data_IF_279235828374
#
_entry.id   IF_279235828374
#
_cell.length_a   1.000
_cell.length_b   1.000
_cell.length_c   1.000
_cell.angle_alpha   90.00
_cell.angle_beta   90.00
_cell.angle_gamma   90.00
#
_symmetry.space_group_name_H-M   'P 1'
#
loop_
_entity.id
_entity.type
_entity.pdbx_description
1 polymer ?
#
# COMPACT_ATOMS: atom_id res chain seq x y z
N UNK A 1 -10.81 22.54 4.43
CA UNK A 1 -9.37 23.08 3.33
C UNK A 1 -9.90 21.96 2.30
N UNK A 2 -9.83 22.04 1.60
CA UNK A 2 -9.40 21.22 0.16
C UNK A 2 -8.86 20.26 0.23
N UNK A 3 -9.17 18.57 0.60
CA UNK A 3 -8.33 17.46 0.40
C UNK A 3 -7.68 17.33 -1.00
N UNK A 4 -6.72 17.89 -1.09
CA UNK A 4 -6.04 17.22 -2.59
C UNK A 4 -6.75 15.89 -3.21
N UNK A 5 -6.82 15.85 -4.23
CA UNK A 5 -6.55 14.55 -4.97
C UNK A 5 -5.04 14.61 -5.06
N UNK A 6 -4.60 13.75 -4.58
CA UNK A 6 -3.73 13.06 -4.63
C UNK A 6 -3.49 11.82 -5.00
N UNK A 7 -3.66 11.63 -6.37
CA UNK A 7 -3.49 10.38 -7.11
C UNK A 7 -2.43 9.60 -6.45
N UNK A 8 -3.28 7.90 -5.57
CA UNK A 8 -1.65 7.71 -4.34
C UNK A 8 -1.60 6.18 -5.25
N UNK A 9 -2.66 5.97 -6.63
CA UNK A 9 -2.73 5.34 -7.77
C UNK A 9 -2.31 6.31 -8.69
N UNK A 10 -1.86 6.02 -9.64
CA UNK A 10 -1.30 6.69 -11.66
C UNK A 10 -1.77 5.07 -12.24
N UNK A 11 -1.92 5.06 -13.20
CA UNK A 11 -1.61 4.19 -14.06
C UNK A 11 -0.25 4.52 -14.85
N UNK A 12 0.57 2.93 -14.54
CA UNK A 12 1.62 3.13 -15.24
C UNK A 12 2.27 2.95 -16.55
N UNK A 13 3.37 3.17 -17.27
CA UNK A 13 3.43 3.01 -18.67
C UNK A 13 2.80 1.42 -19.23
N UNK A 14 2.42 0.52 -18.00
CA UNK A 14 1.85 -0.69 -18.82
C UNK A 14 0.80 -1.21 -17.98
N UNK A 15 0.04 0.28 -17.46
CA UNK A 15 -1.42 0.31 -16.26
C UNK A 15 -0.94 -0.43 -15.60
N UNK A 16 -0.06 -0.74 -14.44
CA UNK A 16 0.46 -1.05 -13.31
C UNK A 16 -0.48 -0.59 -12.32
N UNK A 17 -0.43 0.16 -11.02
CA UNK A 17 -0.68 0.77 -9.97
C UNK A 17 0.50 1.18 -9.51
N UNK A 18 1.02 2.85 -9.54
CA UNK A 18 1.70 3.46 -9.09
C UNK A 18 1.30 3.95 -7.95
N UNK A 19 2.71 3.96 -6.98
CA UNK A 19 2.26 4.79 -5.61
C UNK A 19 2.97 6.48 -5.41
N UNK A 20 2.30 7.23 -5.45
CA UNK A 20 3.24 8.71 -4.87
C UNK A 20 3.94 8.84 -3.79
N UNK A 21 5.48 8.99 -4.31
CA UNK A 21 6.13 9.30 -3.01
C UNK A 21 6.29 10.84 -3.25
N UNK A 22 7.00 11.76 -2.33
CA UNK A 22 7.32 13.12 -2.23
C UNK A 22 8.75 13.03 -1.96
N UNK A 23 9.78 13.68 -2.89
CA UNK A 23 11.18 14.00 -2.25
C UNK A 23 11.56 15.19 -2.25
N UNK A 24 12.18 15.75 -1.04
CA UNK A 24 12.73 16.74 -1.01
C UNK A 24 13.80 17.40 -0.90
N UNK A 25 14.70 18.37 -1.21
CA UNK A 25 16.50 17.93 -1.39
C UNK A 25 16.30 19.88 -0.69
N UNK A 26 17.28 19.54 0.31
CA UNK A 26 17.97 20.97 0.11
C UNK A 26 19.59 20.91 0.25
N UNK A 27 19.70 21.74 -1.08
CA UNK A 27 21.06 22.06 -1.61
C UNK A 27 21.69 23.49 -1.09
N UNK A 28 23.02 23.40 -1.02
CA UNK A 28 23.53 24.62 -0.93
C UNK A 28 24.55 25.05 -1.96
N UNK A 29 24.47 25.81 -2.47
CA UNK A 29 25.58 26.43 -4.22
C UNK A 29 27.21 26.22 -4.04
N UNK A 30 27.61 25.71 -4.54
CA UNK A 30 29.04 25.39 -4.30
C UNK A 30 30.16 26.89 -4.26
N UNK A 31 29.29 27.52 -5.50
CA UNK A 31 30.38 29.09 -5.56
C UNK A 31 29.73 30.03 -4.24
N UNK A 32 28.13 30.32 -4.15
CA UNK A 32 28.21 31.64 -3.30
C UNK A 32 27.24 30.82 -2.11
N UNK A 33 26.77 29.99 -1.93
CA UNK A 33 26.61 29.06 -0.42
C UNK A 33 24.97 29.65 -0.40
N UNK A 34 24.54 29.84 -1.13
CA UNK A 34 22.79 30.27 -1.51
C UNK A 34 21.95 28.80 -0.86
N UNK A 35 21.47 28.96 0.18
CA UNK A 35 20.86 27.08 0.36
C UNK A 35 19.08 28.34 -0.37
N UNK A 36 18.73 26.71 -0.91
CA UNK A 36 17.21 26.98 -1.52
C UNK A 36 17.04 24.68 -1.23
N UNK A 37 15.74 24.91 -1.28
CA UNK A 37 14.54 23.70 -1.22
C UNK A 37 14.26 23.43 -2.60
N UNK A 38 14.01 22.34 -2.58
CA UNK A 38 12.98 21.71 -3.77
C UNK A 38 12.20 20.49 -3.57
N UNK A 39 10.87 20.86 -4.05
CA UNK A 39 10.53 19.44 -4.03
C UNK A 39 9.46 18.83 -5.35
N UNK A 40 10.13 17.49 -5.44
CA UNK A 40 9.74 16.60 -6.39
C UNK A 40 8.71 15.35 -5.81
N UNK A 41 7.50 15.50 -6.87
CA UNK A 41 6.42 14.87 -6.56
C UNK A 41 6.64 13.33 -7.80
N UNK A 42 7.14 12.34 -7.23
CA UNK A 42 7.21 11.22 -7.65
C UNK A 42 5.98 9.62 -8.00
N UNK A 43 5.99 9.21 -8.61
CA UNK A 43 5.34 7.69 -8.39
C UNK A 43 6.65 6.54 -8.85
N UNK A 44 6.33 5.52 -8.11
CA UNK A 44 6.64 4.28 -7.60
C UNK A 44 6.20 2.71 -8.66
N UNK A 45 6.31 1.52 -9.28
CA UNK A 45 5.37 0.69 -9.23
C UNK A 45 5.43 -0.45 -8.19
N UNK A 46 3.86 0.02 -7.74
CA UNK A 46 3.54 -0.57 -6.40
C UNK A 46 3.46 -1.76 -5.65
N UNK A 47 3.39 -2.50 -6.85
CA UNK A 47 3.39 -4.17 -6.25
C UNK A 47 4.62 -4.58 -5.94
N UNK A 48 5.82 -4.12 -6.61
CA UNK A 48 6.91 -4.49 -6.44
C UNK A 48 7.84 -3.76 -5.05
N UNK A 49 6.96 -2.62 -4.43
CA UNK A 49 7.57 -1.94 -3.70
C UNK A 49 7.98 -2.96 -2.05
N UNK A 50 9.33 -2.52 -2.07
CA UNK A 50 9.65 -3.26 -0.41
C UNK A 50 10.31 -1.96 0.35
N UNK A 51 10.51 -2.54 1.67
CA UNK A 51 11.22 -1.54 2.44
C UNK A 51 12.81 -1.26 2.24
N UNK A 52 13.43 -2.37 1.37
CA UNK A 52 14.47 -1.90 0.65
C UNK A 52 14.43 -1.04 -0.42
N UNK A 53 13.74 -1.24 -1.47
CA UNK A 53 13.73 -0.93 -2.46
C UNK A 53 13.17 0.58 -1.42
N UNK A 54 12.37 1.31 -0.95
CA UNK A 54 11.96 2.46 -0.40
C UNK A 54 13.65 3.12 0.40
N UNK A 55 14.33 2.23 0.85
CA UNK A 55 15.90 2.71 0.73
C UNK A 55 16.52 3.00 -0.13
N UNK A 56 16.22 2.22 -1.33
CA UNK A 56 17.17 2.87 -2.76
C UNK A 56 16.20 4.01 -3.09
N UNK A 57 15.13 4.31 -2.74
CA UNK A 57 14.58 5.47 -3.41
C UNK A 57 14.87 6.45 -2.88
N UNK A 58 15.30 6.54 -1.66
CA UNK A 58 16.05 7.47 -0.16
C UNK A 58 16.98 7.64 -0.73
N UNK A 59 18.10 7.14 -0.97
CA UNK A 59 19.78 6.82 -1.44
C UNK A 59 19.70 7.61 -3.03
N UNK A 60 18.80 7.58 -3.96
CA UNK A 60 18.43 8.45 -5.33
C UNK A 60 18.13 10.10 -5.24
N UNK A 61 17.26 10.46 -3.71
CA UNK A 61 16.89 11.87 -3.82
C UNK A 61 17.87 12.79 -3.99
N UNK A 62 19.61 12.69 -4.11
CA UNK A 62 19.81 13.71 -4.35
C UNK A 62 20.17 14.07 -5.75
N UNK A 63 19.67 12.56 -6.78
CA UNK A 63 20.24 12.62 -7.85
C UNK A 63 18.77 13.73 -8.58
N UNK A 64 18.20 13.83 -7.78
CA UNK A 64 16.95 14.96 -8.23
C UNK A 64 17.34 16.52 -8.29
N UNK A 65 18.21 16.70 -8.14
CA UNK A 65 19.12 18.54 -7.94
C UNK A 65 19.29 18.48 -9.17
N UNK A 66 19.02 19.51 -10.07
CA UNK A 66 19.07 20.15 -11.37
C UNK A 66 18.61 21.53 -11.20
N UNK A 67 19.07 22.45 -11.19
CA UNK A 67 18.64 23.51 -11.75
C UNK A 67 19.88 24.47 -11.87
N UNK A 68 20.06 26.19 -11.80
CA UNK A 68 20.58 27.60 -11.90
C UNK A 68 20.18 27.75 -10.56
N UNK A 69 21.22 28.30 -9.85
CA UNK A 69 21.21 29.08 -8.69
C UNK A 69 20.90 30.44 -8.80
N UNK A 70 19.75 30.52 -8.02
CA UNK A 70 18.54 31.91 -8.30
C UNK A 70 19.61 33.12 -7.85
N UNK A 71 20.30 33.06 -7.06
CA UNK A 71 21.74 34.03 -6.52
C UNK A 71 22.53 34.41 -7.28
N UNK A 72 23.57 33.31 -8.30
CA UNK A 72 24.65 33.81 -8.59
C UNK A 72 24.71 32.91 -10.10
N UNK A 73 23.44 31.93 -10.46
CA UNK A 73 23.52 31.34 -11.65
C UNK A 73 24.50 30.41 -11.69
N UNK A 74 25.49 29.84 -11.29
CA UNK A 74 25.80 28.84 -10.91
C UNK A 74 24.78 27.08 -10.86
N UNK A 75 25.49 26.29 -11.69
CA UNK A 75 24.05 25.05 -11.94
C UNK A 75 24.70 24.27 -10.31
N UNK A 76 23.56 23.71 -9.98
CA UNK A 76 23.76 23.13 -8.77
C UNK A 76 22.89 21.89 -9.03
N UNK A 77 23.79 20.88 -8.75
CA UNK A 77 23.40 19.44 -9.01
C UNK A 77 23.40 18.49 -7.96
N UNK A 78 23.64 17.00 -7.44
CA UNK A 78 23.56 15.84 -6.72
C UNK A 78 24.65 16.56 -5.75
N UNK A 79 26.10 17.02 -6.32
CA UNK A 79 26.94 16.91 -5.42
C UNK A 79 26.80 18.24 -4.08
N UNK A 80 25.96 18.63 -4.71
CA UNK A 80 25.40 20.08 -3.77
C UNK A 80 23.92 20.12 -2.89
N UNK A 81 23.91 18.67 -2.74
CA UNK A 81 22.41 18.51 -2.05
C UNK A 81 23.25 18.01 -0.08
N UNK A 82 22.82 19.52 0.46
CA UNK A 82 23.22 18.77 2.10
C UNK A 82 22.40 17.92 2.78
N UNK A 83 21.34 18.02 2.45
CA UNK A 83 20.17 17.04 2.56
C UNK A 83 19.15 16.78 2.25
N UNK A 84 18.58 15.69 2.39
CA UNK A 84 17.46 15.05 1.71
C UNK A 84 16.27 14.47 2.24
N UNK A 85 14.76 14.09 1.60
CA UNK A 85 14.24 13.79 2.27
C UNK A 85 13.23 13.04 1.23
N UNK A 86 12.56 11.73 2.22
CA UNK A 86 11.69 11.13 1.39
C UNK A 86 10.18 10.63 2.55
N UNK A 87 9.39 11.36 1.78
CA UNK A 87 8.27 10.67 2.26
C UNK A 87 7.14 10.11 1.72
N UNK A 88 6.59 8.71 2.21
CA UNK A 88 6.26 7.93 1.02
C UNK A 88 5.27 7.53 2.38
N UNK A 89 3.54 7.36 1.88
CA UNK A 89 2.49 7.68 3.10
C UNK A 89 1.50 5.93 2.16
N UNK A 90 1.52 5.27 3.28
CA UNK A 90 0.31 4.16 3.05
C UNK A 90 -0.83 4.23 2.24
N UNK A 91 -1.40 3.82 1.15
CA UNK A 91 -2.45 3.80 0.58
C UNK A 91 -3.59 3.52 1.12
N UNK A 92 -3.69 2.90 1.87
CA UNK A 92 -4.57 2.71 3.78
C UNK A 92 -4.68 3.88 4.08
N UNK A 93 -3.80 4.65 4.29
CA UNK A 93 -3.55 6.04 5.44
C UNK A 93 -3.17 4.94 6.89
N UNK A 94 -2.48 3.81 6.72
CA UNK A 94 -1.88 3.24 8.02
C UNK A 94 -1.01 4.06 8.60
N UNK A 95 -0.27 5.10 7.55
CA UNK A 95 0.50 6.28 8.28
C UNK A 95 1.37 6.54 7.30
N UNK A 96 2.70 7.54 7.45
CA UNK A 96 3.76 7.71 6.61
C UNK A 96 4.75 7.47 7.05
N UNK A 97 5.94 7.21 5.91
CA UNK A 97 7.39 6.87 6.15
C UNK A 97 8.39 8.16 5.86
N UNK A 98 9.04 8.73 6.49
CA UNK A 98 9.43 9.79 6.22
C UNK A 98 11.64 9.18 6.13
N UNK A 99 12.10 9.16 5.16
CA UNK A 99 13.86 9.12 4.98
C UNK A 99 13.92 10.42 5.50
N UNK A 100 15.36 10.29 6.00
CA UNK A 100 16.58 11.38 5.88
C UNK A 100 17.88 10.92 5.75
N UNK A 101 18.20 11.80 4.37
CA UNK A 101 19.49 11.88 4.42
C UNK A 101 20.35 13.01 4.45
N UNK A 102 21.09 12.96 5.42
CA UNK A 102 22.29 14.43 6.04
C UNK A 102 23.42 13.81 5.48
N UNK A 103 23.89 14.97 4.42
CA UNK A 103 25.48 14.72 4.30
C UNK A 103 26.31 15.84 4.19
N UNK A 104 25.91 16.62 5.34
CA UNK A 104 26.73 17.72 6.22
C UNK A 104 27.67 17.31 6.48
N UNK A 105 27.98 15.93 7.53
CA UNK A 105 29.22 15.50 8.05
C UNK A 105 29.79 14.77 7.18
N UNK A 106 30.82 13.56 7.91
CA UNK A 106 32.17 13.26 7.78
C UNK A 106 31.84 11.83 6.46
N UNK A 107 30.45 11.28 6.93
CA UNK A 107 30.07 10.41 6.12
C UNK A 107 28.34 10.44 6.17
N UNK A 108 27.42 10.33 5.47
CA UNK A 108 26.23 10.46 4.90
C UNK A 108 25.70 9.56 6.06
N UNK A 109 24.32 10.23 6.88
CA UNK A 109 23.79 9.78 8.22
C UNK A 109 22.09 9.12 7.17
N UNK A 110 21.75 8.10 7.50
CA UNK A 110 20.19 8.10 7.34
C UNK A 110 19.33 7.80 8.64
N UNK A 111 18.64 8.26 8.77
CA UNK A 111 17.22 8.18 9.64
C UNK A 111 15.88 8.58 9.00
N UNK A 112 14.90 6.96 9.80
CA UNK A 112 13.75 7.32 9.40
C UNK A 112 12.74 7.72 10.65
N UNK A 113 12.06 8.45 10.01
CA UNK A 113 10.88 9.02 10.87
C UNK A 113 9.63 8.48 10.63
N UNK A 114 8.51 7.22 11.48
CA UNK A 114 7.18 6.76 11.30
C UNK A 114 6.38 7.49 12.01
N UNK A 115 4.94 8.11 11.29
CA UNK A 115 3.94 8.52 12.00
C UNK A 115 2.71 7.61 11.60
N UNK A 116 2.33 6.71 12.58
CA UNK A 116 1.33 6.62 12.92
C UNK A 116 -0.34 7.05 12.11
N UNK A 117 -1.14 6.43 11.77
CA UNK A 117 -2.32 7.18 11.00
C UNK A 117 -2.55 8.97 10.84
N UNK A 118 -1.31 9.22 10.14
CA UNK A 118 -0.87 10.25 9.36
C UNK A 118 -0.97 10.04 7.96
N UNK A 119 -1.97 10.74 7.20
CA UNK A 119 -2.12 10.73 5.73
C UNK A 119 -1.30 11.58 5.04
N UNK A 120 -0.60 11.17 4.04
CA UNK A 120 0.33 11.80 3.16
C UNK A 120 0.27 13.29 2.75
N UNK A 121 0.55 13.96 3.09
CA UNK A 121 0.37 15.72 2.73
C UNK A 121 1.25 16.44 1.70
N UNK A 122 0.60 16.26 0.68
CA UNK A 122 1.74 16.30 -0.75
C UNK A 122 2.35 18.36 0.11
N UNK A 123 1.80 18.45 0.70
CA UNK A 123 1.74 20.77 0.80
C UNK A 123 2.96 20.33 2.27
N UNK A 124 2.91 19.67 2.91
CA UNK A 124 3.43 19.89 3.99
C UNK A 124 4.88 19.85 3.52
N UNK A 125 6.01 20.66 3.80
CA UNK A 125 7.69 20.26 3.63
C UNK A 125 7.81 19.33 5.16
N UNK A 126 9.00 18.78 4.97
CA UNK A 126 9.47 17.77 5.98
C UNK A 126 10.10 18.64 6.68
N UNK A 127 10.72 18.33 7.97
CA UNK A 127 11.50 19.19 8.57
C UNK A 127 12.89 18.71 7.89
N UNK A 128 14.15 19.00 8.19
CA UNK A 128 15.70 18.34 7.53
C UNK A 128 16.15 17.43 8.54
N UNK A 129 15.83 16.60 9.80
CA UNK A 129 16.06 16.09 10.43
C UNK A 129 14.71 15.11 11.33
N UNK A 130 14.58 14.41 11.84
CA UNK A 130 13.61 13.37 11.84
C UNK A 130 13.29 14.38 13.72
N UNK A 131 11.96 13.97 13.79
CA UNK A 131 11.27 15.04 14.84
C UNK A 131 10.79 13.74 16.05
N UNK A 132 11.15 13.38 16.99
CA UNK A 132 10.47 12.62 17.89
C UNK A 132 9.36 12.48 18.99
N UNK A 133 8.87 14.20 18.91
CA UNK A 133 7.67 14.59 19.15
C UNK A 133 6.34 14.50 18.20
N UNK A 134 7.07 14.04 16.63
CA UNK A 134 6.06 13.32 15.80
C UNK A 134 5.84 12.11 15.83
N UNK A 135 6.84 11.25 15.74
CA UNK A 135 6.61 10.15 15.38
C UNK A 135 7.94 9.19 15.70
N UNK A 136 8.02 7.97 15.72
CA UNK A 136 8.99 7.17 15.98
C UNK A 136 10.25 7.43 15.08
N UNK A 137 11.31 7.59 15.92
CA UNK A 137 13.03 7.53 14.92
C UNK A 137 13.63 6.72 15.01
N UNK A 138 14.08 6.02 13.62
CA UNK A 138 14.92 4.58 13.71
C UNK A 138 16.44 5.07 13.03
N UNK A 139 17.45 4.47 13.18
CA UNK A 139 18.80 4.42 11.87
C UNK A 139 18.22 3.50 11.27
N UNK A 140 17.36 2.27 11.24
CA UNK A 140 16.86 1.37 9.95
C UNK A 140 15.84 1.09 10.46
N UNK A 141 15.16 1.00 8.96
CA UNK A 141 13.76 0.62 8.80
C UNK A 141 14.00 -1.00 8.29
N UNK A 142 12.95 -1.64 9.31
CA UNK A 142 12.60 -3.07 8.99
C UNK A 142 11.50 -3.13 8.81
N UNK A 143 11.30 -4.60 8.69
CA UNK A 143 9.51 -5.31 8.40
C UNK A 143 9.25 -5.43 9.72
N UNK A 144 9.68 -5.84 10.55
CA UNK A 144 9.02 -5.83 12.23
C UNK A 144 9.08 -4.49 13.23
N UNK A 145 9.86 -3.38 12.74
CA UNK A 145 9.34 -1.94 13.10
C UNK A 145 8.38 -1.34 12.35
N UNK A 146 7.74 -1.39 11.09
CA UNK A 146 6.85 -1.05 10.18
C UNK A 146 5.40 -1.77 11.26
N UNK A 147 5.71 -3.14 10.92
CA UNK A 147 4.43 -4.01 11.77
C UNK A 147 4.38 -3.62 13.25
N UNK A 148 5.46 -3.16 13.80
CA UNK A 148 5.29 -2.37 15.40
C UNK A 148 4.60 -1.30 15.01
N UNK A 149 4.97 -0.06 14.33
CA UNK A 149 4.61 0.87 14.31
C UNK A 149 2.94 1.22 13.75
N UNK A 150 2.94 0.93 12.65
CA UNK A 150 1.83 0.83 11.75
C UNK A 150 0.26 -0.25 12.19
N UNK A 151 0.96 -1.79 13.07
CA UNK A 151 0.21 -2.80 13.33
C UNK A 151 -0.20 -3.50 11.86
N UNK A 152 0.57 -3.17 10.70
CA UNK A 152 0.67 -3.86 9.21
C UNK A 152 2.50 -4.05 8.85
N UNK A 153 2.39 -5.52 7.93
CA UNK A 153 3.36 -5.57 7.23
C UNK A 153 3.17 -4.26 6.30
N UNK A 154 4.92 -4.56 5.39
CA UNK A 154 5.21 -3.11 4.43
C UNK A 154 4.26 -3.56 3.11
N UNK A 155 4.61 -5.15 2.72
CA UNK A 155 4.09 -5.52 1.42
C UNK A 155 3.82 -7.23 1.76
N UNK A 156 1.94 -7.34 2.34
CA UNK A 156 1.63 -8.96 2.42
C UNK A 156 2.01 -10.07 1.56
N UNK A 157 2.77 -9.93 0.24
CA UNK A 157 3.29 -10.80 -0.49
C UNK A 157 4.31 -11.50 -0.08
N UNK A 158 5.37 -10.58 0.95
CA UNK A 158 6.93 -10.89 1.56
C UNK A 158 6.01 -11.55 2.89
N UNK A 159 5.36 -11.57 3.38
CA UNK A 159 4.42 -11.77 4.31
C UNK A 159 3.89 -13.52 3.96
N UNK A 160 2.95 -13.68 2.88
CA UNK A 160 2.82 -14.91 2.29
C UNK A 160 3.93 -16.18 1.94
N UNK A 161 5.68 -15.45 1.53
CA UNK A 161 6.45 -15.99 1.58
C UNK A 161 6.88 -16.74 2.73
N UNK A 162 6.99 -15.72 3.84
CA UNK A 162 7.51 -16.15 5.01
C UNK A 162 6.64 -17.20 5.63
N UNK A 163 5.17 -17.23 5.55
CA UNK A 163 4.06 -18.16 6.03
C UNK A 163 4.32 -19.82 5.07
N UNK A 164 4.93 -19.46 3.82
CA UNK A 164 4.94 -20.94 3.43
C UNK A 164 6.31 -21.49 3.75
N UNK A 165 7.18 -20.86 4.18
CA UNK A 165 8.56 -21.58 4.61
C UNK A 165 8.34 -21.94 5.77
N UNK A 166 7.93 -20.90 6.62
CA UNK A 166 7.49 -21.63 8.17
C UNK A 166 6.47 -23.14 7.89
N UNK A 167 5.42 -22.98 6.93
CA UNK A 167 4.48 -23.80 6.76
C UNK A 167 5.21 -25.21 6.32
N UNK A 168 6.40 -25.06 5.96
CA UNK A 168 7.02 -25.84 4.65
C UNK A 168 8.04 -26.29 6.09
N UNK A 169 8.42 -25.87 7.40
CA UNK A 169 8.82 -26.38 8.16
C UNK A 169 8.53 -26.96 9.17
N UNK A 170 7.23 -26.99 8.91
CA UNK A 170 6.09 -27.90 10.01
C UNK A 170 4.97 -27.83 9.14
N UNK A 171 4.13 -28.48 8.48
CA UNK A 171 3.26 -28.72 7.72
C UNK A 171 1.63 -29.38 8.91
N UNK A 172 2.09 -29.57 9.26
CA UNK A 172 1.17 -30.15 10.44
C UNK A 172 0.91 -29.32 11.97
N UNK A 173 1.73 -28.16 11.89
CA UNK A 173 1.01 -27.10 12.68
C UNK A 173 0.84 -26.04 11.98
N UNK A 174 0.47 -26.12 10.82
CA UNK A 174 0.08 -24.73 10.37
C UNK A 174 1.01 -23.84 10.16
N UNK A 175 0.65 -22.50 9.40
CA UNK A 175 1.14 -21.24 9.72
C UNK A 175 -0.30 -20.24 9.25
N UNK A 176 0.29 -18.98 10.53
CA UNK A 176 -0.55 -17.92 10.37
C UNK A 176 0.11 -16.98 10.70
N UNK A 177 -0.45 -15.43 10.38
CA UNK A 177 -0.14 -14.19 10.43
C UNK A 177 -1.43 -13.30 10.24
N UNK A 178 -0.91 -12.10 11.00
CA UNK A 178 -1.88 -11.06 10.37
C UNK A 178 -1.42 -9.87 9.76
N UNK A 179 -1.63 -9.74 8.91
CA UNK A 179 -0.90 -8.85 7.89
C UNK A 179 -1.07 -7.16 7.62
N UNK A 180 -2.14 -6.85 8.34
CA UNK A 180 -3.11 -5.64 8.62
C UNK A 180 -4.10 -5.78 9.54
N UNK A 181 -4.65 -4.45 10.39
CA UNK A 181 -5.90 -5.12 10.95
C UNK A 181 -7.09 -5.18 10.03
N UNK A 182 -8.00 -6.26 10.15
CA UNK A 182 -8.79 -6.74 9.14
C UNK A 182 -8.70 -8.02 8.12
N UNK A 183 -7.02 -7.89 8.16
CA UNK A 183 -6.12 -9.14 7.36
C UNK A 183 -5.30 -10.27 7.97
N UNK A 184 -5.68 -11.25 7.97
CA UNK A 184 -5.28 -12.85 8.21
C UNK A 184 -4.99 -13.74 7.09
N UNK A 185 -3.59 -14.32 7.40
CA UNK A 185 -3.60 -15.57 6.34
C UNK A 185 -2.95 -16.50 7.02
N UNK A 186 -3.65 -18.11 6.23
CA UNK A 186 -3.21 -19.18 7.32
C UNK A 186 -3.02 -20.03 5.92
N UNK A 187 -2.06 -20.88 5.84
CA UNK A 187 -1.51 -22.20 5.41
C UNK A 187 -1.41 -23.31 6.31
N UNK A 188 -2.41 -24.17 5.66
CA UNK A 188 -2.45 -25.83 6.25
C UNK A 188 -2.38 -26.40 4.86
N UNK A 189 -2.54 -27.68 5.36
CA UNK A 189 -2.48 -29.07 3.90
C UNK A 189 -4.01 -28.91 3.45
N UNK A 190 -5.04 -28.43 3.91
CA UNK A 190 -6.46 -28.67 3.65
C UNK A 190 -6.90 -27.93 4.04
N UNK A 191 -8.27 -27.48 3.15
CA UNK A 191 -9.27 -26.39 3.79
C UNK A 191 -9.90 -26.82 4.94
N UNK A 192 -9.69 -28.08 5.57
CA UNK A 192 -10.52 -28.28 6.35
C UNK A 192 -9.24 -28.61 8.05
N UNK A 193 -8.35 -27.83 7.68
CA UNK A 193 -6.99 -28.27 9.01
C UNK A 193 -6.96 -26.45 8.91
N UNK A 194 -7.18 -25.66 7.52
CA UNK A 194 -7.30 -24.17 7.53
C UNK A 194 -8.17 -23.75 8.52
N UNK A 195 -9.59 -24.41 8.55
CA UNK A 195 -10.95 -24.11 9.62
C UNK A 195 -10.56 -24.37 10.91
N UNK A 196 -10.10 -25.40 11.39
CA UNK A 196 -9.26 -25.75 12.15
C UNK A 196 -8.37 -25.20 13.00
N UNK A 197 -7.25 -24.53 12.26
CA UNK A 197 -6.23 -23.81 13.02
C UNK A 197 -7.01 -22.16 13.10
N UNK A 198 -8.11 -21.80 12.18
CA UNK A 198 -8.61 -20.77 12.49
C UNK A 198 -9.92 -20.66 13.37
N UNK A 199 -10.21 -21.69 13.93
CA UNK A 199 -10.77 -21.52 15.28
C UNK A 199 -10.08 -21.64 16.35
N UNK A 200 -8.82 -21.80 16.05
CA UNK A 200 -7.65 -22.05 17.42
C UNK A 200 -6.77 -20.36 17.37
N UNK A 201 -6.57 -19.75 16.26
CA UNK A 201 -6.48 -18.08 16.84
C UNK A 201 -6.60 -17.47 17.82
N UNK A 202 -5.61 -16.97 18.83
CA UNK A 202 -5.85 -16.05 19.82
C UNK A 202 -5.41 -15.09 19.66
N UNK A 203 -6.33 -14.12 18.66
CA UNK A 203 -6.10 -12.69 18.02
C UNK A 203 -7.58 -12.62 18.60
N UNK A 204 -7.57 -11.49 19.51
CA UNK A 204 -8.87 -10.69 20.11
C UNK A 204 -9.62 -9.91 18.86
N UNK A 205 -9.30 -9.55 17.78
CA UNK A 205 -9.58 -8.53 16.42
C UNK A 205 -9.86 -9.58 15.33
N UNK A 206 -9.41 -10.25 15.21
CA UNK A 206 -9.75 -11.46 14.38
C UNK A 206 -10.91 -12.61 15.21
N UNK A 207 -10.91 -12.56 16.47
CA UNK A 207 -12.61 -13.13 16.80
C UNK A 207 -13.29 -12.80 17.01
N UNK A 208 -13.01 -10.71 17.34
CA UNK A 208 -14.61 -10.11 17.25
C UNK A 208 -15.05 -10.31 15.65
N UNK A 209 -14.22 -9.72 14.82
CA UNK A 209 -14.74 -9.98 13.33
C UNK A 209 -15.44 -10.74 13.04
N UNK A 210 -14.83 -11.97 13.36
CA UNK A 210 -15.02 -13.64 12.97
C UNK A 210 -16.70 -13.85 13.51
N UNK A 211 -16.84 -13.47 14.83
CA UNK A 211 -18.14 -14.06 15.38
C UNK A 211 -19.24 -13.00 14.90
N UNK A 212 -18.75 -11.59 14.36
CA UNK A 212 -19.68 -10.41 14.05
C UNK A 212 -20.22 -11.02 12.65
N UNK A 213 -19.23 -12.19 11.89
CA UNK A 213 -19.35 -12.28 10.39
C UNK A 213 -19.17 -11.06 9.47
N UNK A 214 -18.11 -10.25 10.23
CA UNK A 214 -17.57 -9.58 9.18
C UNK A 214 -16.11 -9.81 8.24
N UNK A 215 -15.57 -11.11 8.28
CA UNK A 215 -14.64 -11.97 7.90
C UNK A 215 -15.39 -12.73 6.81
N UNK A 216 -14.40 -12.14 5.46
CA UNK A 216 -14.63 -13.26 4.37
C UNK A 216 -13.66 -14.30 4.44
N UNK A 217 -13.91 -15.53 3.98
CA UNK A 217 -12.90 -16.59 3.69
C UNK A 217 -12.46 -16.59 2.28
N UNK A 218 -11.28 -16.37 2.23
CA UNK A 218 -10.88 -16.20 0.33
C UNK A 218 -9.46 -17.55 0.28
N UNK A 219 -9.98 -18.32 -0.61
CA UNK A 219 -8.65 -19.11 -0.48
C UNK A 219 -7.56 -18.58 -1.96
N UNK A 220 -6.94 -18.02 -1.49
CA UNK A 220 -4.93 -17.84 -2.64
C UNK A 220 -5.79 -18.41 -3.60
N UNK A 221 -5.55 -19.94 -4.24
CA UNK A 221 -5.79 -20.47 -5.35
C UNK A 221 -7.07 -19.83 -6.07
N UNK A 222 -8.25 -19.31 -5.64
CA UNK A 222 -9.71 -19.00 -6.25
C UNK A 222 -9.85 -17.36 -5.78
N UNK A 223 -8.85 -16.50 -5.67
CA UNK A 223 -8.56 -15.36 -5.31
C UNK A 223 -9.31 -14.24 -6.81
N UNK A 224 -8.81 -14.72 -7.83
CA UNK A 224 -9.17 -14.20 -9.20
C UNK A 224 -10.72 -13.50 -8.67
N UNK A 225 -10.59 -12.70 -9.24
CA UNK A 225 -12.14 -11.59 -8.97
C UNK A 225 -12.82 -11.92 -10.41
N UNK A 226 -14.18 -12.51 -10.30
CA UNK A 226 -14.98 -12.76 -11.91
C UNK A 226 -15.68 -11.32 -12.07
N UNK A 227 -15.64 -10.27 -11.75
CA UNK A 227 -16.24 -8.93 -12.25
C UNK A 227 -15.15 -8.05 -10.87
N UNK A 228 -14.11 -7.75 -11.89
CA UNK A 228 -13.76 -5.92 -11.58
C UNK A 228 -14.93 -4.89 -12.12
N UNK A 229 -14.72 -3.83 -11.47
CA UNK A 229 -15.38 -3.01 -12.09
C UNK A 229 -14.88 -2.56 -13.17
N UNK A 230 -13.47 -2.05 -13.08
CA UNK A 230 -12.45 -1.39 -13.73
C UNK A 230 -11.34 -1.96 -14.53
N UNK A 231 -11.63 -3.57 -14.54
CA UNK A 231 -10.72 -4.63 -15.27
C UNK A 231 -11.69 -5.62 -16.03
N UNK A 232 -11.32 -5.46 -17.63
CA UNK A 232 -12.37 -6.11 -18.40
C UNK A 232 -11.98 -7.92 -18.53
N UNK A 233 -10.58 -8.05 -18.33
CA UNK A 233 -9.82 -9.32 -18.27
C UNK A 233 -9.11 -9.21 -16.44
N UNK A 234 -9.78 -9.97 -15.74
CA UNK A 234 -9.39 -10.32 -14.41
C UNK A 234 -8.02 -10.93 -14.55
N UNK A 235 -7.65 -11.88 -15.18
CA UNK A 235 -6.73 -12.68 -15.69
C UNK A 235 -5.56 -12.07 -15.74
N UNK A 236 -5.58 -10.71 -16.01
CA UNK A 236 -4.45 -9.59 -16.31
C UNK A 236 -3.90 -8.71 -15.46
N UNK A 237 -4.99 -8.58 -13.97
CA UNK A 237 -4.34 -7.49 -13.19
C UNK A 237 -3.24 -8.09 -12.97
N UNK A 238 -2.26 -6.88 -12.54
CA UNK A 238 -1.24 -6.79 -12.04
C UNK A 238 -0.77 -6.75 -10.81
N UNK A 239 0.65 -7.96 -10.47
CA UNK A 239 0.86 -8.22 -8.90
C UNK A 239 0.07 -9.77 -8.80
N UNK A 240 -0.77 -10.09 -9.61
CA UNK A 240 -1.60 -11.39 -9.08
C UNK A 240 -0.55 -12.57 -8.88
N UNK A 241 -1.12 -13.43 -7.96
CA UNK A 241 -0.53 -14.23 -6.95
C UNK A 241 0.73 -15.25 -8.14
N UNK A 242 -0.10 -15.73 -9.31
CA UNK A 242 1.11 -16.47 -10.05
C UNK A 242 2.18 -15.45 -10.85
N UNK A 243 2.27 -14.59 -10.52
CA UNK A 243 3.43 -13.72 -11.48
C UNK A 243 4.72 -13.30 -10.36
N UNK A 244 4.19 -13.78 -8.93
CA UNK A 244 5.20 -13.29 -7.88
C UNK A 244 5.32 -14.61 -7.16
N UNK A 245 4.54 -15.60 -6.95
CA UNK A 245 4.82 -16.37 -5.98
C UNK A 245 6.04 -17.34 -6.50
N UNK A 246 6.97 -18.09 -6.31
CA UNK A 246 8.40 -19.04 -6.28
C UNK A 246 6.97 -20.28 -6.97
N UNK A 247 7.00 -21.06 -7.83
CA UNK A 247 6.90 -21.75 -9.43
C UNK A 247 6.82 -23.36 -8.40
N UNK A 248 7.59 -23.45 -7.53
CA UNK A 248 7.59 -24.56 -6.37
C UNK A 248 6.21 -24.68 -5.64
N UNK A 249 6.09 -23.17 -4.72
CA UNK A 249 4.68 -22.82 -4.10
C UNK A 249 3.64 -22.88 -5.09
N UNK A 250 3.74 -22.34 -6.27
CA UNK A 250 2.75 -22.65 -7.38
C UNK A 250 2.07 -23.65 -7.36
N UNK A 251 3.14 -24.70 -7.78
CA UNK A 251 3.11 -26.18 -7.98
C UNK A 251 2.29 -26.65 -7.00
N UNK A 252 2.79 -26.40 -5.31
CA UNK A 252 2.01 -26.90 -4.08
C UNK A 252 0.03 -26.59 -4.01
N UNK A 253 0.12 -25.53 -4.29
CA UNK A 253 -1.09 -24.99 -4.47
C UNK A 253 -1.90 -25.31 -5.82
N UNK A 254 -1.40 -24.84 -6.81
CA UNK A 254 -2.57 -25.42 -7.60
C UNK A 254 -2.70 -27.86 -8.08
N UNK A 255 -1.55 -28.50 -7.01
CA UNK A 255 -1.44 -29.39 -6.95
C UNK A 255 -2.03 -30.30 -6.20
N UNK A 256 -3.17 -29.36 -4.96
CA UNK A 256 -3.44 -29.58 -3.95
C UNK A 256 -2.52 -30.05 -2.34
N UNK A 257 -1.52 -29.96 -2.61
CA UNK A 257 -0.49 -30.36 -1.28
C UNK A 257 -0.72 -29.44 -0.62
N UNK A 258 -1.02 -27.90 -1.02
CA UNK A 258 -1.12 -26.67 0.43
C UNK A 258 -2.32 -25.95 -0.20
N UNK A 259 -2.75 -25.95 1.44
CA UNK A 259 -3.97 -24.71 0.91
C UNK A 259 -3.70 -23.22 1.64
N UNK A 260 -3.57 -22.77 1.48
CA UNK A 260 -3.70 -20.78 1.72
C UNK A 260 -5.01 -20.10 1.40
N UNK A 261 -5.42 -19.62 2.57
CA UNK A 261 -6.58 -18.79 2.40
C UNK A 261 -6.34 -17.12 3.37
N UNK A 262 -7.07 -16.49 2.96
CA UNK A 262 -7.01 -15.44 3.40
C UNK A 262 -8.59 -15.28 4.41
N UNK A 263 -8.56 -14.41 5.64
CA UNK A 263 -9.60 -13.93 6.11
C UNK A 263 -9.79 -12.51 6.36
N UNK A 264 -10.60 -11.96 5.42
CA UNK A 264 -10.68 -10.48 4.92
C UNK A 264 -12.21 -9.91 5.87
N UNK A 265 -11.74 -8.88 6.14
CA UNK A 265 -12.55 -8.01 6.50
C UNK A 265 -13.04 -6.50 5.59
N UNK A 266 -14.58 -7.27 6.37
CA UNK A 266 -15.47 -5.87 4.70
C UNK A 266 -15.61 -4.63 5.25
N UNK A 267 -15.34 -4.53 6.02
CA UNK A 267 -15.56 -2.99 7.02
C UNK A 267 -14.09 -2.07 6.18
N UNK A 268 -13.14 -2.79 6.56
CA UNK A 268 -12.04 -2.10 5.84
C UNK A 268 -12.26 -1.40 4.80
N UNK A 269 -12.61 -2.63 3.91
CA UNK A 269 -12.54 -1.77 2.38
C UNK A 269 -13.69 -1.23 1.90
N UNK A 270 -15.06 -0.92 2.54
CA UNK A 270 -16.20 -0.01 2.28
C UNK A 270 -15.49 1.31 3.48
N UNK A 271 -14.84 1.10 4.15
CA UNK A 271 -14.35 2.69 4.49
C UNK A 271 -13.49 3.09 3.42
N UNK A 272 -12.37 2.22 3.18
CA UNK A 272 -11.31 3.22 2.01
C UNK A 272 -12.04 3.76 1.17
N UNK A 273 -12.93 2.80 0.50
CA UNK A 273 -13.82 3.52 -0.79
C UNK A 273 -14.75 4.66 -0.52
N UNK A 274 -15.54 4.64 0.67
CA UNK A 274 -16.28 6.05 1.27
C UNK A 274 -15.28 7.30 1.36
N UNK A 275 -14.34 6.63 1.96
CA UNK A 275 -13.36 7.59 2.10
C UNK A 275 -12.67 8.47 0.80
N UNK A 276 -12.73 7.61 -0.40
CA UNK A 276 -12.17 8.16 -1.62
C UNK A 276 -13.01 8.69 -2.30
N UNK A 277 -14.23 7.86 -1.99
CA UNK A 277 -15.62 8.63 -2.62
C UNK A 277 -15.39 10.19 -2.38
N UNK A 278 -15.67 10.55 -0.73
CA UNK A 278 -16.24 11.21 -0.35
C UNK A 278 -14.90 12.67 -0.49
N UNK A 279 -14.07 12.50 -0.55
CA UNK A 279 -12.70 13.28 -1.13
C UNK A 279 -12.90 13.60 -2.76
N UNK A 280 -13.77 12.48 -3.64
CA UNK A 280 -14.28 13.00 -5.15
C UNK A 280 -15.39 13.65 -5.26
N UNK A 281 -16.06 13.65 -4.07
CA UNK A 281 -17.08 14.42 -4.25
C UNK A 281 -18.29 13.17 -4.63
N UNK A 282 -17.92 11.95 -4.97
CA UNK A 282 -19.04 11.10 -5.58
C UNK A 282 -19.88 10.40 -4.47
N UNK A 283 -21.14 10.33 -4.79
CA UNK A 283 -22.33 9.65 -4.41
C UNK A 283 -22.82 8.48 -4.87
N UNK A 284 -23.09 7.52 -4.04
CA UNK A 284 -23.59 6.25 -4.43
C UNK A 284 -24.48 5.84 -3.39
N UNK A 285 -24.98 4.75 -3.39
CA UNK A 285 -25.95 3.44 -3.15
C UNK A 285 -25.16 2.50 -2.48
N UNK A 286 -25.63 1.97 -1.43
CA UNK A 286 -25.17 0.77 -0.69
C UNK A 286 -26.25 -0.57 -0.49
N UNK A 287 -26.08 -1.26 -1.43
CA UNK A 287 -26.85 -2.39 -1.44
C UNK A 287 -26.38 -3.23 -0.46
N UNK A 288 -27.05 -3.78 0.98
CA UNK A 288 -26.27 -5.24 1.20
C UNK A 288 -27.51 -6.18 0.84
N UNK A 289 -26.87 -7.35 0.33
CA UNK A 289 -27.47 -8.68 0.49
C UNK A 289 -27.23 -9.35 1.23
N UNK A 290 -28.02 -11.02 0.95
CA UNK A 290 -27.55 -11.91 2.06
C UNK A 290 -26.16 -12.78 1.81
N UNK A 291 -25.43 -12.19 0.76
CA UNK A 291 -23.97 -12.75 0.00
C UNK A 291 -22.91 -11.52 0.01
N UNK A 292 -23.62 -10.20 -0.58
CA UNK A 292 -22.67 -9.32 -0.41
C UNK A 292 -22.99 -7.63 -0.03
N UNK A 293 -22.02 -7.16 -0.40
CA UNK A 293 -22.48 -5.55 -0.33
C UNK A 293 -22.26 -4.92 -1.23
N UNK A 294 -22.90 -4.12 -2.17
CA UNK A 294 -22.65 -3.68 -3.65
C UNK A 294 -22.74 -2.78 -3.61
N UNK A 295 -22.20 -1.83 -3.86
CA UNK A 295 -21.97 0.02 -4.44
C UNK A 295 -23.10 -0.21 -5.15
N UNK A 296 -23.40 0.96 -5.69
CA UNK A 296 -24.20 1.25 -7.10
C UNK A 296 -24.55 2.70 -7.29
N UNK A 297 -25.35 3.27 -8.47
CA UNK A 297 -25.25 4.60 -8.58
C UNK A 297 -24.21 5.37 -8.15
N UNK A 298 -22.93 5.46 -8.50
CA UNK A 298 -22.00 6.39 -8.34
C UNK A 298 -21.86 7.12 -9.19
N UNK A 299 -22.10 8.68 -8.66
CA UNK A 299 -22.57 9.43 -9.62
C UNK A 299 -21.34 11.12 -9.01
N UNK A 300 -20.77 11.69 -10.06
CA UNK A 300 -20.12 12.72 -9.72
C UNK A 300 -21.21 14.01 -9.16
N UNK A 301 -20.74 15.23 -8.68
CA UNK A 301 -21.55 16.00 -8.31
C UNK A 301 -21.90 16.60 -10.45
N UNK A 302 -21.09 16.58 -11.35
CA UNK A 302 -22.03 16.52 -12.62
C UNK A 302 -23.00 15.58 -13.27
N UNK A 303 -23.33 14.66 -12.56
CA UNK A 303 -24.55 13.78 -12.69
C UNK A 303 -23.78 13.00 -13.75
N UNK A 304 -22.71 12.89 -14.01
CA UNK A 304 -21.88 11.66 -14.74
C UNK A 304 -21.91 10.47 -13.64
N UNK A 305 -22.86 9.39 -14.36
CA UNK A 305 -23.12 7.86 -13.79
C UNK A 305 -21.90 6.86 -14.47
N UNK A 306 -21.35 6.53 -13.31
CA UNK A 306 -20.51 4.96 -13.82
C UNK A 306 -21.28 3.95 -13.74
N UNK A 307 -21.55 3.51 -14.70
CA UNK A 307 -22.04 2.26 -15.47
C UNK A 307 -22.10 1.23 -14.85
N UNK A 308 -21.63 0.57 -13.62
CA UNK A 308 -21.29 -0.61 -12.89
C UNK A 308 -21.18 -0.08 -11.87
N UNK A 309 -21.47 -1.54 -10.98
CA UNK A 309 -21.86 -1.35 -9.83
C UNK A 309 -19.83 -1.76 -9.10
N UNK A 310 -19.87 -1.98 -7.81
CA UNK A 310 -18.83 -2.84 -7.23
C UNK A 310 -19.63 -3.09 -6.02
N UNK A 311 -18.91 -4.60 -6.32
CA UNK A 311 -19.19 -5.84 -5.60
C UNK A 311 -17.86 -5.72 -4.64
N UNK A 312 -17.88 -5.82 -2.76
CA UNK A 312 -17.06 -5.52 -1.97
C UNK A 312 -16.37 -6.72 -2.34
N UNK A 313 -17.04 -8.22 -2.06
CA UNK A 313 -16.50 -9.16 -2.56
C UNK A 313 -15.39 -9.29 -3.45
N UNK A 314 -15.65 -8.74 -4.60
CA UNK A 314 -14.48 -8.67 -5.82
C UNK A 314 -13.16 -8.07 -5.38
N UNK A 315 -13.45 -6.97 -4.77
CA UNK A 315 -12.21 -6.32 -3.92
C UNK A 315 -11.35 -6.63 -3.14
N UNK A 316 -12.31 -7.56 -2.13
CA UNK A 316 -11.34 -8.43 -1.27
C UNK A 316 -10.63 -9.76 -2.09
N UNK A 317 -11.45 -9.88 -2.78
CA UNK A 317 -10.93 -11.04 -3.79
C UNK A 317 -9.40 -10.64 -4.30
N UNK A 318 -9.64 -9.02 -4.77
CA UNK A 318 -8.29 -8.33 -5.24
C UNK A 318 -7.20 -8.30 -4.63
N UNK A 319 -7.68 -7.72 -3.13
CA UNK A 319 -6.75 -7.59 -2.27
C UNK A 319 -5.70 -9.18 -1.98
N UNK A 320 -6.46 -10.41 -1.81
CA UNK A 320 -5.82 -11.48 -2.08
C UNK A 320 -4.70 -11.83 -3.12
N UNK A 321 -5.99 -12.21 -4.52
CA UNK A 321 -4.95 -12.02 -5.53
C UNK A 321 -3.88 -11.05 -5.67
N UNK A 322 -3.94 -9.82 -5.35
CA UNK A 322 -2.82 -9.32 -5.73
C UNK A 322 -1.54 -8.65 -4.49
N UNK A 323 -2.00 -9.39 -3.66
CA UNK A 323 -0.89 -9.72 -2.42
C UNK A 323 -1.00 -8.13 -1.67
N UNK A 324 -2.05 -7.46 -1.57
CA UNK A 324 -2.15 -6.13 -0.97
C UNK A 324 -3.14 -5.96 0.36
N UNK A 325 -3.65 -5.04 1.00
CA UNK A 325 -4.29 -4.57 2.28
C UNK A 325 -5.66 -4.19 1.70
N UNK A 326 -6.60 -4.58 2.14
CA UNK A 326 -7.80 -4.58 2.06
C UNK A 326 -8.70 -3.45 1.68
N UNK A 327 -7.76 -2.55 2.67
CA UNK A 327 -7.50 -1.12 2.84
C UNK A 327 -6.91 -0.64 0.94
N UNK A 328 -5.81 -0.98 0.54
CA UNK A 328 -5.30 -0.54 -0.12
C UNK A 328 -5.77 -1.04 -1.67
N UNK A 329 -6.79 -2.42 -1.45
CA UNK A 329 -7.53 -2.80 -3.00
C UNK A 329 -8.66 -1.64 -2.73
N UNK A 330 -9.36 -1.65 -1.87
CA UNK A 330 -10.83 -0.05 -2.19
C UNK A 330 -10.29 0.71 -2.30
N UNK A 331 -9.09 1.33 -1.90
CA UNK A 331 -8.53 2.31 -2.28
C UNK A 331 -8.19 2.42 -3.97
N UNK A 332 -7.59 2.03 -4.44
CA UNK A 332 -7.36 1.52 -5.68
C UNK A 332 -8.33 1.32 -6.66
N UNK A 333 -9.27 0.70 -6.20
CA UNK A 333 -10.61 0.76 -7.09
C UNK A 333 -11.18 1.59 -6.65
N UNK A 334 -11.56 2.70 -5.50
CA UNK A 334 -11.97 3.68 -5.97
C UNK A 334 -11.33 4.86 -6.25
N UNK A 335 -10.72 4.99 -6.52
CA UNK A 335 -9.44 5.89 -7.43
C UNK A 335 -9.49 5.67 -8.88
N UNK A 336 -9.41 4.36 -9.39
CA UNK A 336 -9.74 4.08 -10.54
C UNK A 336 -11.12 4.71 -11.22
N UNK A 337 -12.05 4.51 -10.27
CA UNK A 337 -13.43 4.50 -10.69
C UNK A 337 -13.62 6.40 -10.61
N UNK A 338 -13.07 7.12 -9.77
CA UNK A 338 -12.75 8.57 -9.23
C UNK A 338 -12.59 8.88 -11.07
N UNK A 339 -11.24 8.35 -10.94
CA UNK A 339 -9.91 8.73 -12.28
C UNK A 339 -11.21 8.43 -13.79
N UNK A 340 -11.83 7.33 -13.82
CA UNK A 340 -12.74 7.32 -15.34
C UNK A 340 -13.52 8.26 -15.37
N UNK A 341 -14.32 8.23 -14.44
CA UNK A 341 -15.84 9.78 -14.27
C UNK A 341 -14.78 10.87 -14.61
N UNK A 342 -14.19 11.23 -13.25
CA UNK A 342 -13.60 12.78 -13.52
C UNK A 342 -12.90 13.09 -15.08
N UNK A 343 -12.54 11.89 -15.54
CA UNK A 343 -11.76 12.03 -16.60
C UNK A 343 -10.29 13.01 -16.57
N UNK A 344 -9.55 12.15 -15.11
CA UNK A 344 -8.49 12.18 -14.89
C UNK A 344 -7.10 11.73 -14.85
N UNK A 345 -7.49 10.82 -15.82
CA UNK A 345 -6.66 9.64 -16.02
C UNK A 345 -6.33 9.15 -17.79
#
# INVERSE_FOLDING_TARGET
>A
MAEPFVFRFAPGEHGEPEVMYVADVRCECGLCGHVQMQRFYHSTPFHPLTVERLGELLAQVPQKAGYECENCGEEVGPEHVAQAALTYGFPDDAGIIRGYLDRTGDAPEVEFELEARRRLDPQALPGWTPNDERGEVFDRLGESTIERVFRRVFNPKLLWLELFEDWAADPEGGAFACAAPGYWLVIEETEQAASELADEIDDEEFREAYDDGDLMVIPLADSVPAQLPTHSYPDQIPGRWQTWLPEDIRALLEGGNAWAEAYVSRSGVVEAIERTFGVAQLTYEIDQTDVDLFLSKITTPGDEVYGRGVAVSAVLRRAVCTGITPGEAGRLTAEEIAGMLLRVW
#
